data_IF_649268953730
#
_entry.id   IF_649268953730
#
_cell.length_a   1.000
_cell.length_b   1.000
_cell.length_c   1.000
_cell.angle_alpha   90.00
_cell.angle_beta   90.00
_cell.angle_gamma   90.00
#
_symmetry.space_group_name_H-M   'P 1'
#
loop_
_entity.id
_entity.type
_entity.pdbx_description
1 polymer ?
#
# COMPACT_ATOMS: atom_id res chain seq x y z
N UNK A 1 -44.18 9.07 -18.27
CA UNK A 1 -42.63 8.47 -18.11
C UNK A 1 -41.91 8.02 -19.29
N UNK A 2 -40.87 8.72 -19.91
CA UNK A 2 -40.88 8.40 -21.05
C UNK A 2 -39.59 7.22 -20.95
N UNK A 3 -39.23 5.98 -20.98
CA UNK A 3 -38.39 5.20 -20.81
C UNK A 3 -37.11 5.91 -21.08
N UNK A 4 -36.04 5.75 -20.41
CA UNK A 4 -34.66 6.67 -20.87
C UNK A 4 -34.42 5.65 -22.54
N UNK A 5 -33.51 5.99 -23.29
CA UNK A 5 -33.29 5.31 -24.85
C UNK A 5 -32.04 4.16 -24.25
N UNK A 6 -32.58 3.04 -24.79
CA UNK A 6 -31.46 1.77 -24.59
C UNK A 6 -30.22 1.85 -24.81
N UNK A 7 -29.39 1.29 -23.61
CA UNK A 7 -28.12 2.19 -23.41
C UNK A 7 -27.35 1.28 -24.98
N UNK A 8 -26.04 1.80 -25.05
CA UNK A 8 -25.33 1.02 -26.23
C UNK A 8 -25.46 -0.40 -25.53
N UNK A 9 -24.80 -0.97 -26.86
CA UNK A 9 -24.84 -2.79 -26.67
C UNK A 9 -23.61 -2.94 -25.93
N UNK A 10 -23.15 -4.16 -25.26
CA UNK A 10 -22.27 -4.27 -24.81
C UNK A 10 -20.64 -4.57 -26.05
N UNK A 11 -19.73 -4.49 -25.45
CA UNK A 11 -18.33 -4.64 -26.32
C UNK A 11 -18.58 -5.95 -26.88
N UNK A 12 -18.29 -6.48 -28.11
CA UNK A 12 -18.00 -7.34 -28.75
C UNK A 12 -17.86 -8.81 -28.20
N UNK A 13 -19.09 -9.64 -28.17
CA UNK A 13 -18.48 -11.06 -27.52
C UNK A 13 -18.95 -11.62 -26.48
N UNK A 14 -19.08 -10.43 -25.21
CA UNK A 14 -19.40 -10.76 -24.02
C UNK A 14 -20.61 -10.52 -23.27
N UNK A 15 -21.20 -11.97 -23.16
CA UNK A 15 -22.85 -12.17 -22.70
C UNK A 15 -22.70 -12.20 -21.89
N UNK A 16 -23.70 -11.69 -20.29
CA UNK A 16 -24.16 -11.95 -19.17
C UNK A 16 -24.81 -13.01 -19.44
N UNK A 17 -24.70 -13.80 -17.90
CA UNK A 17 -25.41 -14.94 -18.07
C UNK A 17 -26.35 -15.20 -18.40
N UNK A 18 -27.63 -14.17 -18.09
CA UNK A 18 -28.85 -13.97 -17.77
C UNK A 18 -29.03 -13.14 -19.27
N UNK A 19 -28.51 -12.73 -20.16
CA UNK A 19 -29.02 -12.24 -21.48
C UNK A 19 -29.72 -13.43 -22.47
N UNK A 20 -30.72 -12.79 -23.14
CA UNK A 20 -31.73 -13.24 -24.17
C UNK A 20 -30.82 -13.65 -25.04
N UNK A 21 -30.99 -15.57 -25.47
CA UNK A 21 -30.72 -15.41 -26.90
C UNK A 21 -31.14 -14.75 -28.20
N UNK A 22 -30.12 -14.85 -28.97
CA UNK A 22 -30.17 -13.80 -30.62
C UNK A 22 -31.85 -14.44 -30.88
N UNK A 23 -32.50 -14.00 -31.39
CA UNK A 23 -34.05 -14.25 -31.72
C UNK A 23 -35.23 -13.88 -30.82
N UNK A 24 -34.72 -14.49 -29.37
CA UNK A 24 -35.98 -13.79 -28.45
C UNK A 24 -36.48 -12.54 -28.86
N UNK A 25 -37.91 -12.88 -28.71
CA UNK A 25 -39.07 -11.70 -29.09
C UNK A 25 -38.49 -10.50 -27.83
N UNK A 26 -38.27 -9.44 -28.56
CA UNK A 26 -37.99 -8.05 -27.49
C UNK A 26 -39.33 -7.93 -26.65
N UNK A 27 -39.75 -8.49 -25.18
CA UNK A 27 -40.48 -8.00 -24.19
C UNK A 27 -39.84 -6.90 -24.09
N UNK A 28 -40.92 -5.61 -24.37
CA UNK A 28 -40.20 -4.00 -23.50
C UNK A 28 -40.66 -3.84 -22.02
N UNK A 29 -41.76 -4.50 -21.69
CA UNK A 29 -41.93 -4.58 -20.25
C UNK A 29 -41.20 -5.57 -19.57
N UNK A 30 -39.97 -6.20 -20.22
CA UNK A 30 -38.99 -6.34 -19.43
C UNK A 30 -37.72 -5.24 -18.60
N UNK A 31 -37.43 -5.07 -17.47
CA UNK A 31 -36.09 -3.95 -17.65
C UNK A 31 -35.37 -5.04 -17.58
N UNK A 32 -34.44 -4.57 -18.90
CA UNK A 32 -32.81 -4.67 -19.23
C UNK A 32 -32.13 -5.52 -17.79
N UNK A 33 -31.72 -6.99 -17.56
CA UNK A 33 -30.70 -6.97 -17.08
C UNK A 33 -29.48 -5.43 -17.14
N UNK A 34 -29.39 -4.46 -16.23
CA UNK A 34 -28.23 -3.81 -16.12
C UNK A 34 -27.42 -4.38 -15.72
N UNK A 35 -26.12 -4.09 -17.50
CA UNK A 35 -24.53 -4.15 -17.31
C UNK A 35 -24.56 -3.35 -15.98
N UNK A 36 -23.68 -3.92 -14.73
CA UNK A 36 -22.82 -3.15 -13.91
C UNK A 36 -21.52 -3.30 -14.72
N UNK A 37 -20.18 -2.10 -14.50
CA UNK A 37 -18.90 -2.42 -14.88
C UNK A 37 -18.38 -3.19 -13.97
N UNK A 38 -17.36 -4.62 -14.27
CA UNK A 38 -16.55 -4.95 -13.35
C UNK A 38 -16.41 -3.52 -12.49
N UNK A 39 -15.90 -3.90 -10.91
CA UNK A 39 -14.77 -3.23 -10.45
C UNK A 39 -13.61 -2.74 -10.48
N UNK A 40 -13.55 -1.42 -10.93
CA UNK A 40 -12.04 -0.80 -11.29
C UNK A 40 -11.04 -1.74 -10.65
N UNK A 41 -9.91 -2.35 -11.49
CA UNK A 41 -8.73 -3.05 -10.79
C UNK A 41 -8.17 -1.38 -10.59
N UNK A 42 -7.80 -2.16 -9.33
CA UNK A 42 -6.12 -0.25 -8.72
C UNK A 42 -5.41 -0.82 -9.96
N UNK A 43 -4.99 0.17 -10.29
CA UNK A 43 -3.95 0.51 -11.50
C UNK A 43 -2.33 0.30 -10.78
N UNK A 44 -1.48 -0.66 -11.01
CA UNK A 44 -0.57 -1.25 -10.58
C UNK A 44 0.74 0.34 -10.21
N UNK A 45 0.60 1.32 -10.81
CA UNK A 45 0.87 2.87 -10.36
C UNK A 45 0.38 2.88 -9.50
N UNK A 46 -1.16 2.74 -9.09
CA UNK A 46 -1.29 3.64 -7.90
C UNK A 46 -0.78 3.17 -6.35
N UNK A 47 -0.70 1.44 -6.26
CA UNK A 47 0.00 0.51 -5.37
C UNK A 47 0.91 1.08 -5.38
N UNK A 48 2.08 1.14 -6.79
CA UNK A 48 3.48 1.59 -6.72
C UNK A 48 3.78 3.55 -5.72
N UNK A 49 2.64 4.16 -5.97
CA UNK A 49 2.40 5.14 -5.88
C UNK A 49 2.25 5.42 -4.09
N UNK A 50 1.28 4.54 -3.72
CA UNK A 50 0.97 4.08 -2.06
C UNK A 50 1.83 3.43 -1.59
N UNK A 51 3.12 3.02 -2.20
CA UNK A 51 3.81 2.33 -1.69
C UNK A 51 5.44 3.49 -0.87
N UNK A 52 5.52 4.33 -2.07
CA UNK A 52 6.35 5.41 -2.08
C UNK A 52 5.88 6.44 -0.61
N UNK A 53 4.03 6.89 -0.59
CA UNK A 53 3.40 7.46 -0.06
C UNK A 53 4.08 6.26 1.34
N UNK A 54 4.04 5.78 1.52
CA UNK A 54 4.23 4.52 3.23
C UNK A 54 5.45 4.37 3.29
N UNK A 55 6.32 4.60 2.26
CA UNK A 55 7.96 4.66 2.60
C UNK A 55 8.09 5.90 3.49
N UNK A 56 7.45 7.20 2.44
CA UNK A 56 7.61 8.43 3.07
C UNK A 56 6.98 8.45 4.44
N UNK A 57 6.05 7.70 4.61
CA UNK A 57 5.69 8.03 5.93
C UNK A 57 5.88 7.44 7.30
N UNK A 58 6.43 5.98 6.76
CA UNK A 58 7.62 5.62 7.64
C UNK A 58 9.10 6.38 8.43
N UNK A 59 9.42 7.15 7.29
CA UNK A 59 10.60 8.11 7.53
C UNK A 59 10.03 8.85 8.36
N UNK A 60 8.68 9.36 8.15
CA UNK A 60 8.36 10.64 9.67
C UNK A 60 8.11 9.95 10.53
N UNK A 61 7.86 8.48 10.77
CA UNK A 61 7.47 8.27 12.09
C UNK A 61 8.89 8.33 12.43
N UNK A 62 9.94 7.68 11.91
CA UNK A 62 11.18 7.71 12.50
C UNK A 62 12.19 9.33 12.72
N UNK A 63 11.57 10.07 12.40
CA UNK A 63 11.95 11.72 12.52
C UNK A 63 11.05 11.82 13.87
N UNK A 64 10.14 11.41 14.10
CA UNK A 64 9.23 11.57 15.62
C UNK A 64 9.86 10.58 16.92
N UNK A 65 9.64 9.05 16.72
CA UNK A 65 10.30 7.99 17.42
C UNK A 65 11.89 8.49 18.06
N UNK A 66 12.49 8.36 16.80
CA UNK A 66 14.20 8.77 16.98
C UNK A 66 13.98 10.24 18.35
N UNK A 67 13.81 11.05 17.98
CA UNK A 67 14.17 11.71 18.79
C UNK A 67 13.01 11.61 20.57
N UNK A 68 12.34 11.12 20.35
CA UNK A 68 11.41 10.79 21.42
C UNK A 68 12.77 9.81 22.09
N UNK A 69 12.94 8.58 21.59
CA UNK A 69 13.85 7.60 22.29
C UNK A 69 15.18 8.54 22.78
N UNK A 70 15.80 8.79 22.25
CA UNK A 70 16.68 9.51 22.26
C UNK A 70 16.98 10.58 23.59
N UNK A 71 16.12 11.43 23.02
CA UNK A 71 16.12 12.29 24.42
C UNK A 71 14.93 11.94 25.50
N UNK A 72 14.14 11.22 25.16
CA UNK A 72 13.42 11.31 26.62
C UNK A 72 13.38 9.72 26.69
N UNK A 73 13.34 8.31 26.58
CA UNK A 73 13.53 7.32 27.46
C UNK A 73 14.96 7.23 27.30
N UNK A 74 15.40 7.64 26.87
CA UNK A 74 17.04 7.03 27.10
C UNK A 74 17.91 8.00 27.83
N UNK A 75 17.30 8.85 28.49
CA UNK A 75 17.26 9.90 30.07
C UNK A 75 16.84 8.82 31.10
N UNK A 76 15.21 8.33 30.41
CA UNK A 76 14.97 7.75 32.16
C UNK A 76 15.23 6.37 32.18
N UNK A 77 15.62 5.49 31.04
CA UNK A 77 16.48 3.94 31.45
C UNK A 77 17.30 3.89 30.73
N UNK A 78 18.51 2.64 30.84
CA UNK A 78 19.24 2.49 30.20
C UNK A 78 19.23 2.30 28.74
N UNK A 79 20.14 2.89 28.16
CA UNK A 79 20.32 3.49 26.70
C UNK A 79 19.90 2.22 26.03
N UNK A 80 20.62 1.45 25.91
CA UNK A 80 20.48 -0.46 25.15
C UNK A 80 19.45 -0.22 25.42
N UNK A 81 18.55 -0.80 26.65
CA UNK A 81 16.89 -0.95 26.83
C UNK A 81 16.15 0.31 25.84
N UNK A 82 16.35 1.42 25.89
CA UNK A 82 15.73 2.55 25.26
C UNK A 82 15.30 1.76 24.00
N UNK A 83 16.56 1.98 23.46
CA UNK A 83 17.24 2.25 21.84
C UNK A 83 16.41 0.47 21.40
N UNK A 84 16.54 -0.48 22.14
CA UNK A 84 15.51 -2.04 21.57
C UNK A 84 14.35 -1.79 21.89
N UNK A 85 13.86 -0.94 22.53
CA UNK A 85 12.56 -0.73 22.74
C UNK A 85 11.49 0.09 21.91
N UNK A 86 12.46 1.25 20.89
CA UNK A 86 11.93 2.05 20.35
C UNK A 86 12.36 1.01 19.06
N UNK A 87 13.31 0.18 18.39
CA UNK A 87 13.13 -0.61 17.38
C UNK A 87 12.53 -1.58 17.44
N UNK A 88 12.00 -2.40 18.74
CA UNK A 88 10.93 -3.14 18.79
C UNK A 88 9.58 -2.25 18.11
N UNK A 89 9.24 -1.74 18.69
CA UNK A 89 7.63 -0.54 18.66
C UNK A 89 7.93 -0.24 17.05
N UNK A 90 9.10 0.41 16.49
CA UNK A 90 8.84 0.54 15.17
C UNK A 90 8.81 -0.13 14.38
N UNK A 91 9.48 -1.80 14.60
CA UNK A 91 8.76 -3.09 13.55
C UNK A 91 7.55 -3.49 13.93
N UNK A 92 7.03 -3.00 15.39
CA UNK A 92 5.31 -3.22 15.26
C UNK A 92 4.86 -2.55 13.80
N UNK A 93 5.14 -0.88 14.24
CA UNK A 93 4.22 -0.34 13.60
C UNK A 93 5.00 -1.11 12.08
N UNK A 94 5.64 -1.39 11.63
CA UNK A 94 5.98 -1.68 10.24
C UNK A 94 4.92 -2.84 9.78
N UNK A 95 5.31 -3.81 10.99
CA UNK A 95 4.68 -5.24 10.57
C UNK A 95 3.17 -5.67 10.72
N UNK A 96 2.74 -5.01 11.94
CA UNK A 96 1.61 -4.74 12.74
C UNK A 96 0.54 -4.08 11.90
N UNK A 97 0.94 -2.92 11.90
CA UNK A 97 0.28 -2.09 11.55
C UNK A 97 0.00 -1.64 9.75
N UNK A 98 1.48 -2.04 9.27
CA UNK A 98 1.81 -2.16 7.72
C UNK A 98 1.21 -3.73 7.39
N UNK A 99 0.90 -4.88 7.98
CA UNK A 99 0.19 -5.71 7.74
C UNK A 99 -0.95 -5.78 7.98
N UNK A 100 -1.62 -5.21 8.90
CA UNK A 100 -3.17 -4.93 9.09
C UNK A 100 -3.46 -4.38 7.75
N UNK A 101 -3.12 -3.20 6.95
CA UNK A 101 -3.72 -2.20 6.44
C UNK A 101 -2.70 -3.63 4.67
N UNK A 102 -2.72 -4.86 4.86
CA UNK A 102 -2.52 -5.53 3.56
C UNK A 102 -4.34 -6.28 3.99
N UNK A 103 -4.78 -6.41 4.38
CA UNK A 103 -5.80 -7.08 4.84
C UNK A 103 -7.08 -6.40 4.89
N UNK A 104 -7.28 -5.05 4.53
CA UNK A 104 -8.25 -4.11 4.44
C UNK A 104 -8.43 -4.23 2.69
N UNK A 105 -10.00 -4.87 2.63
CA UNK A 105 -10.76 -5.38 1.67
C UNK A 105 -10.42 -4.35 1.13
N UNK A 106 -10.60 -4.70 -0.78
CA UNK A 106 -10.69 -3.45 -1.97
C UNK A 106 -10.04 -1.90 -2.24
N UNK A 107 -8.99 -2.05 -0.85
CA UNK A 107 -8.02 -1.00 -0.39
C UNK A 107 -6.43 -1.16 -0.98
N UNK A 108 -6.16 -0.67 -2.64
CA UNK A 108 -5.06 -1.14 -3.23
C UNK A 108 -4.26 0.32 -2.48
N UNK A 109 -4.84 1.27 -2.23
CA UNK A 109 -3.91 2.25 -1.59
C UNK A 109 -3.34 1.56 -0.33
N UNK A 110 -4.36 1.14 0.68
CA UNK A 110 -4.10 0.17 1.94
C UNK A 110 -2.83 -0.42 1.79
N UNK A 111 -3.25 -1.71 0.58
CA UNK A 111 -1.69 -2.26 0.45
C UNK A 111 -0.45 -1.77 0.33
N UNK A 112 -0.95 -0.70 -0.55
CA UNK A 112 0.80 0.05 -1.11
C UNK A 112 0.94 0.21 -0.23
N UNK A 113 0.62 1.61 0.63
CA UNK A 113 0.86 2.03 2.17
C UNK A 113 1.50 1.01 3.46
N UNK A 114 0.77 -0.95 3.40
CA UNK A 114 0.94 -1.45 4.33
C UNK A 114 2.45 -2.38 3.54
N UNK A 115 2.47 -2.01 2.40
CA UNK A 115 4.27 -2.39 2.30
C UNK A 115 4.81 -1.25 2.02
N UNK A 116 4.70 0.31 1.93
CA UNK A 116 5.63 1.07 2.11
C UNK A 116 6.02 1.21 3.32
N UNK A 117 5.34 0.52 4.19
CA UNK A 117 5.71 0.81 5.74
C UNK A 117 6.70 -0.55 5.77
N UNK A 118 6.73 -1.66 5.89
CA UNK A 118 7.72 -2.50 5.66
C UNK A 118 8.77 -2.48 4.90
N UNK A 119 8.69 -1.96 3.84
CA UNK A 119 9.96 -1.66 2.92
C UNK A 119 10.68 -0.31 3.97
N UNK A 120 9.89 0.25 4.50
CA UNK A 120 10.77 1.28 5.02
C UNK A 120 11.43 0.87 6.29
N UNK A 121 10.74 0.30 7.17
CA UNK A 121 11.58 -0.48 8.19
C UNK A 121 12.77 -1.22 7.41
N UNK A 122 12.80 -2.71 6.80
CA UNK A 122 13.95 -2.64 5.79
C UNK A 122 14.83 -1.51 5.59
N UNK A 123 14.72 -0.64 4.76
CA UNK A 123 15.41 0.06 4.33
C UNK A 123 16.13 1.20 5.31
N UNK A 124 15.79 1.45 6.46
CA UNK A 124 15.69 2.22 7.47
C UNK A 124 16.99 1.16 8.53
N UNK A 125 16.70 -0.21 8.20
CA UNK A 125 17.14 -0.99 9.38
C UNK A 125 19.03 -1.02 8.33
N UNK A 126 19.22 -1.17 7.16
CA UNK A 126 20.28 -1.41 5.94
C UNK A 126 20.83 -0.10 6.45
N UNK A 127 20.12 0.90 6.06
CA UNK A 127 20.98 2.50 6.44
C UNK A 127 22.10 2.21 7.22
N UNK A 128 20.80 2.28 8.38
CA UNK A 128 21.47 2.26 10.19
C UNK A 128 22.75 1.20 10.35
N UNK A 129 22.14 0.05 9.84
CA UNK A 129 23.66 -0.88 9.78
C UNK A 129 25.04 -0.57 9.04
N UNK A 130 24.90 -0.26 8.01
CA UNK A 130 25.66 0.50 6.70
C UNK A 130 26.56 1.60 7.39
N UNK A 131 25.69 2.39 8.49
CA UNK A 131 26.29 3.15 9.29
C UNK A 131 27.31 2.59 10.17
N UNK A 132 26.80 1.66 10.76
CA UNK A 132 27.38 0.70 12.15
C UNK A 132 28.39 0.68 11.64
N UNK A 133 28.56 -0.29 10.04
CA UNK A 133 29.60 -0.72 9.79
C UNK A 133 30.94 -0.67 9.30
N UNK A 134 30.56 0.85 8.97
CA UNK A 134 31.34 1.65 8.08
C UNK A 134 31.69 1.27 6.73
N UNK A 135 31.31 1.22 6.12
CA UNK A 135 31.15 1.35 4.74
C UNK A 135 31.68 2.65 4.33
N UNK A 136 32.80 2.86 4.30
CA UNK A 136 33.42 4.14 3.84
C UNK A 136 33.49 4.59 2.36
N UNK A 137 32.78 5.23 2.09
CA UNK A 137 33.51 5.98 0.88
C UNK A 137 34.86 6.53 0.35
N UNK A 138 35.87 6.53 1.71
CA UNK A 138 36.67 6.86 1.39
C UNK A 138 38.13 5.82 1.26
N UNK A 139 37.52 4.27 1.17
CA UNK A 139 38.03 3.11 1.13
C UNK A 139 38.06 2.57 -0.82
N UNK A 140 36.76 2.98 -1.27
CA UNK A 140 36.87 2.97 -2.74
C UNK A 140 37.57 4.20 -3.69
N UNK A 141 38.30 5.04 -2.76
CA UNK A 141 38.98 6.83 -3.58
C UNK A 141 40.56 5.59 -3.70
N UNK A 142 40.86 4.89 -3.28
CA UNK A 142 42.70 4.24 -2.30
C UNK A 142 43.37 3.70 -3.34
N UNK A 143 42.58 3.24 -4.20
CA UNK A 143 43.70 2.69 -6.00
C UNK A 143 43.61 3.28 -6.99
N UNK A 144 43.92 4.42 -7.11
CA UNK A 144 44.47 5.11 -8.56
C UNK A 144 45.82 5.81 -7.78
#
# INVERSE_FOLDING_TARGET
MTNPPPGPPPPDGWRPPDWPPPGYPYDMNRPYPGWQPPPSKPSGGEIFGAAIAGMALYAGINVVVGPLVLFGLANAVAPKIAFAAGAVMLALIAFAGGGALLFVKKGAWARGIGMGLMIGWALTSIFTVGICTGLNPMLYHLTR
#
